data_IF_223936095797
#
_entry.id   IF_223936095797
#
_cell.length_a   1.000
_cell.length_b   1.000
_cell.length_c   1.000
_cell.angle_alpha   90.00
_cell.angle_beta   90.00
_cell.angle_gamma   90.00
#
_symmetry.space_group_name_H-M   'P 1'
#
loop_
_entity.id
_entity.type
_entity.pdbx_description
1 polymer ?
#
# COMPACT_ATOMS: atom_id res chain seq x y z
N UNK A 1 6.54 18.69 34.51
CA UNK A 1 5.70 18.00 34.05
C UNK A 1 5.08 18.30 32.55
N UNK A 2 5.52 18.12 31.95
CA UNK A 2 4.73 18.09 30.29
C UNK A 2 3.52 17.44 29.66
N UNK A 3 2.49 17.94 29.52
CA UNK A 3 1.14 17.00 29.36
C UNK A 3 1.88 16.25 27.91
N UNK A 4 1.93 14.88 28.32
CA UNK A 4 1.88 13.96 27.51
C UNK A 4 0.71 14.06 26.17
N UNK A 5 0.65 14.41 25.27
CA UNK A 5 -0.74 14.38 24.30
C UNK A 5 -0.56 15.99 23.47
N UNK A 6 0.24 16.81 24.30
CA UNK A 6 0.41 18.19 23.03
C UNK A 6 0.94 17.91 21.68
N UNK A 7 0.11 17.98 21.05
CA UNK A 7 0.95 18.25 19.47
C UNK A 7 1.49 19.21 19.00
N UNK A 8 3.47 19.46 19.07
CA UNK A 8 3.81 20.36 18.79
C UNK A 8 3.28 21.32 17.85
N UNK A 9 3.49 22.51 18.53
CA UNK A 9 2.39 24.04 17.55
C UNK A 9 3.02 23.71 16.44
N UNK A 10 3.86 23.65 15.77
CA UNK A 10 4.67 23.54 14.41
C UNK A 10 3.97 22.41 13.16
N UNK A 11 3.67 21.44 13.79
CA UNK A 11 2.77 20.26 13.37
C UNK A 11 1.65 20.77 12.67
N UNK A 12 0.86 21.09 13.82
CA UNK A 12 -0.24 21.40 13.38
C UNK A 12 -0.42 23.24 12.49
N UNK A 13 0.52 23.60 12.26
CA UNK A 13 0.59 24.35 11.12
C UNK A 13 0.85 23.75 9.62
N UNK A 14 1.34 22.89 9.59
CA UNK A 14 2.06 22.18 8.51
C UNK A 14 0.73 21.16 7.87
N UNK A 15 -0.02 21.14 9.44
CA UNK A 15 -1.28 20.35 9.02
C UNK A 15 -2.33 20.73 7.73
N UNK A 16 -3.03 21.66 8.39
CA UNK A 16 -3.89 22.45 7.45
C UNK A 16 -3.49 22.84 6.22
N UNK A 17 -2.35 23.31 6.02
CA UNK A 17 -2.23 23.28 4.40
C UNK A 17 -1.89 21.85 3.63
N UNK A 18 -1.43 21.01 4.57
CA UNK A 18 -1.23 19.39 3.79
C UNK A 18 -2.46 18.64 3.57
N UNK A 19 -3.54 18.81 4.58
CA UNK A 19 -4.82 18.50 4.28
C UNK A 19 -5.78 19.16 3.65
N UNK A 20 -5.72 20.56 2.96
CA UNK A 20 -5.97 21.14 1.98
C UNK A 20 -5.24 20.86 0.52
N UNK A 21 -3.70 20.65 0.54
CA UNK A 21 -3.38 20.33 -0.77
C UNK A 21 -4.01 18.29 -1.04
N UNK A 22 -4.18 17.74 0.01
CA UNK A 22 -4.99 16.45 -0.26
C UNK A 22 -6.21 16.28 -0.30
N UNK A 23 -6.80 17.56 -0.08
CA UNK A 23 -7.89 17.28 -0.41
C UNK A 23 -8.39 17.82 -2.11
N UNK A 24 -7.47 19.03 -2.44
CA UNK A 24 -7.46 19.54 -3.63
C UNK A 24 -7.19 18.54 -4.71
N UNK A 25 -6.58 17.30 -4.37
CA UNK A 25 -5.69 16.55 -5.19
C UNK A 25 -7.01 15.20 -5.45
N UNK A 26 -7.54 15.03 -4.07
CA UNK A 26 -8.79 14.20 -4.11
C UNK A 26 -9.52 14.80 -5.34
N UNK A 27 -10.36 16.10 -5.10
CA UNK A 27 -11.23 17.03 -6.14
C UNK A 27 -10.69 16.84 -7.26
N UNK A 28 -9.50 16.95 -7.62
CA UNK A 28 -8.81 17.02 -9.05
C UNK A 28 -8.73 15.59 -9.60
N UNK A 29 -8.38 14.14 -8.99
CA UNK A 29 -8.74 13.18 -9.32
C UNK A 29 -9.56 12.61 -9.49
N UNK A 30 -10.83 13.28 -8.61
CA UNK A 30 -12.27 12.67 -8.79
C UNK A 30 -12.96 13.35 -10.12
N UNK A 31 -12.61 14.72 -10.08
CA UNK A 31 -12.96 15.64 -11.68
C UNK A 31 -12.21 14.72 -13.05
N UNK A 32 -10.99 13.71 -12.51
CA UNK A 32 -10.64 13.98 -13.55
C UNK A 32 -10.60 11.77 -14.17
N UNK A 33 -11.67 11.68 -13.08
CA UNK A 33 -12.28 10.17 -13.53
C UNK A 33 -13.04 10.46 -14.59
N UNK A 34 -14.27 11.61 -14.58
CA UNK A 34 -15.59 11.78 -15.37
C UNK A 34 -14.72 12.19 -16.64
N UNK A 35 -13.51 12.65 -17.20
CA UNK A 35 -13.13 12.96 -18.41
C UNK A 35 -11.97 12.07 -19.05
N UNK A 36 -11.42 11.58 -18.25
CA UNK A 36 -10.75 9.77 -19.13
C UNK A 36 -10.70 9.00 -18.04
N UNK A 37 -11.18 8.00 -17.64
CA UNK A 37 -11.04 6.99 -16.45
C UNK A 37 -10.24 5.95 -16.82
N UNK A 38 -9.58 6.05 -18.11
CA UNK A 38 -8.13 5.12 -18.45
C UNK A 38 -7.30 5.95 -17.70
N UNK A 39 -6.95 7.02 -17.84
CA UNK A 39 -5.71 7.69 -17.31
C UNK A 39 -5.68 8.08 -15.70
N UNK A 40 -7.02 8.45 -15.39
CA UNK A 40 -6.74 8.15 -13.79
C UNK A 40 -6.62 6.90 -13.63
N UNK A 41 -7.27 5.73 -13.86
CA UNK A 41 -6.73 4.55 -13.10
C UNK A 41 -5.11 4.26 -13.57
N UNK A 42 -4.19 4.82 -14.61
CA UNK A 42 -3.08 4.59 -14.77
C UNK A 42 -2.30 5.67 -13.61
N UNK A 43 -2.57 6.75 -13.48
CA UNK A 43 -1.48 7.39 -12.44
C UNK A 43 -1.90 6.72 -10.97
N UNK A 44 -3.11 6.29 -10.86
CA UNK A 44 -3.65 5.97 -9.42
C UNK A 44 -3.13 4.66 -9.68
N UNK A 45 -2.58 3.84 -9.93
CA UNK A 45 -1.72 2.36 -10.11
C UNK A 45 -0.28 3.10 -9.73
N UNK A 46 0.29 3.97 -10.35
CA UNK A 46 1.70 4.47 -9.98
C UNK A 46 1.80 5.27 -8.69
N UNK A 47 0.82 5.75 -8.46
CA UNK A 47 1.15 6.51 -7.12
C UNK A 47 0.80 5.33 -5.93
N UNK A 48 0.04 4.23 -5.89
CA UNK A 48 -0.89 2.99 -5.41
C UNK A 48 0.69 2.35 -5.11
N UNK A 49 1.51 1.81 -6.13
CA UNK A 49 2.45 1.20 -6.67
C UNK A 49 3.58 1.64 -5.30
N UNK A 50 3.98 3.32 -5.69
CA UNK A 50 4.55 3.99 -5.34
C UNK A 50 4.88 3.62 -3.56
N UNK A 51 3.32 3.87 -2.67
CA UNK A 51 3.31 3.85 -1.53
C UNK A 51 3.50 2.03 -1.10
N UNK A 52 3.08 1.18 -1.62
CA UNK A 52 2.69 -0.27 -1.36
C UNK A 52 4.43 -0.66 -1.35
N UNK A 53 5.12 -0.08 -2.38
CA UNK A 53 7.03 -0.52 -2.89
C UNK A 53 7.40 0.48 -1.46
N UNK A 54 7.17 1.37 -0.61
CA UNK A 54 7.78 1.70 0.47
C UNK A 54 7.24 0.91 1.68
N UNK A 55 6.02 0.44 2.12
CA UNK A 55 5.73 -0.44 2.46
C UNK A 55 6.19 -1.56 2.76
N UNK A 56 6.31 -2.52 1.61
CA UNK A 56 6.51 -3.84 1.63
C UNK A 56 8.35 -3.69 1.62
N UNK A 57 9.29 -2.66 1.10
CA UNK A 57 10.21 -2.61 1.28
C UNK A 57 11.09 -2.02 2.84
N UNK A 58 10.24 -1.57 3.45
CA UNK A 58 9.94 -1.48 5.04
C UNK A 58 9.82 -2.38 5.76
N UNK A 59 8.90 -2.95 5.52
CA UNK A 59 8.55 -4.74 6.01
C UNK A 59 9.68 -5.65 5.52
N UNK A 60 10.42 -5.53 4.22
CA UNK A 60 11.77 -6.48 4.01
C UNK A 60 12.47 -6.55 4.77
N UNK A 61 13.29 -4.89 5.25
CA UNK A 61 13.86 -4.42 5.93
C UNK A 61 14.13 -4.86 7.53
N UNK A 62 12.79 -4.89 7.75
CA UNK A 62 12.65 -5.03 9.27
C UNK A 62 12.53 -6.47 9.54
N UNK A 63 12.46 -7.56 8.62
CA UNK A 63 12.88 -8.75 8.81
C UNK A 63 14.05 -9.30 8.74
N UNK A 64 14.64 -8.42 7.70
CA UNK A 64 16.86 -8.41 7.92
C UNK A 64 17.01 -8.11 8.74
N UNK A 65 16.69 -7.24 9.71
CA UNK A 65 16.77 -6.55 10.86
C UNK A 65 16.97 -7.33 12.20
N UNK A 66 15.65 -8.66 12.03
CA UNK A 66 15.58 -9.56 12.52
C UNK A 66 16.54 -10.36 12.81
N UNK A 67 16.68 -11.25 11.49
CA UNK A 67 18.19 -11.92 10.98
C UNK A 67 18.96 -11.90 11.18
N UNK A 68 19.74 -10.38 11.14
CA UNK A 68 20.75 -10.27 11.44
C UNK A 68 21.06 -9.65 12.98
N UNK A 69 20.63 -9.26 13.65
CA UNK A 69 21.11 -8.68 14.91
C UNK A 69 21.71 -7.42 15.05
N UNK A 70 22.11 -6.68 14.09
CA UNK A 70 23.15 -5.19 13.99
C UNK A 70 22.47 -4.62 14.75
N UNK A 71 23.49 -3.92 15.64
CA UNK A 71 22.62 -2.64 16.19
C UNK A 71 22.71 -1.47 15.20
N UNK A 72 23.09 -1.12 14.12
CA UNK A 72 22.12 -0.17 13.24
C UNK A 72 21.09 0.04 12.97
N UNK A 73 20.31 -1.27 13.14
CA UNK A 73 18.80 -1.63 13.12
C UNK A 73 17.86 -1.03 13.78
N UNK A 74 18.53 -0.80 15.12
CA UNK A 74 17.81 -0.41 16.14
C UNK A 74 16.84 1.03 15.90
N UNK A 75 17.52 2.08 15.12
CA UNK A 75 16.88 3.46 14.64
C UNK A 75 16.05 3.43 13.84
N UNK A 76 16.37 1.97 12.40
CA UNK A 76 15.38 1.52 11.13
C UNK A 76 14.05 1.47 11.93
N UNK A 77 14.52 0.03 12.95
CA UNK A 77 13.23 -0.52 13.30
C UNK A 77 11.68 -0.08 13.81
N UNK A 78 11.53 0.95 14.22
CA UNK A 78 10.85 1.37 14.75
C UNK A 78 9.80 1.96 13.34
N UNK A 79 11.12 3.09 12.87
CA UNK A 79 10.43 3.47 11.85
C UNK A 79 9.64 2.78 10.39
N UNK A 80 10.55 1.29 10.19
CA UNK A 80 10.23 0.68 9.41
C UNK A 80 8.72 0.01 10.00
N UNK A 81 8.58 -0.72 10.78
CA UNK A 81 7.52 -1.16 11.33
C UNK A 81 6.14 -0.74 11.36
N UNK A 82 6.40 1.09 11.45
CA UNK A 82 5.39 2.15 11.29
C UNK A 82 5.00 1.98 9.92
N UNK A 83 5.81 2.04 9.23
CA UNK A 83 5.54 2.25 7.59
C UNK A 83 5.24 0.58 7.39
N UNK A 84 5.80 -0.69 7.34
CA UNK A 84 5.06 -1.74 7.19
C UNK A 84 3.89 -1.89 7.94
N UNK A 85 3.04 -1.25 8.54
CA UNK A 85 1.35 -1.31 9.13
C UNK A 85 0.81 -0.65 8.17
N UNK A 86 1.07 0.12 6.99
CA UNK A 86 0.61 0.95 5.92
C UNK A 86 0.19 -0.19 5.20
N UNK A 87 0.44 -1.31 4.94
CA UNK A 87 -0.08 -2.46 4.24
C UNK A 87 -1.51 -2.13 4.68
N UNK A 88 -2.20 -2.28 5.57
CA UNK A 88 -3.51 -2.21 5.56
C UNK A 88 -4.26 -1.29 5.11
N UNK A 89 -3.35 0.21 5.08
CA UNK A 89 -3.63 1.18 4.06
C UNK A 89 -4.01 0.64 2.35
N UNK A 90 -2.66 0.29 2.44
CA UNK A 90 -2.90 -0.12 1.16
C UNK A 90 -3.81 -1.02 0.50
N UNK A 91 -3.58 -2.16 1.20
CA UNK A 91 -5.36 -3.11 0.80
C UNK A 91 -6.24 -2.04 0.43
N UNK A 92 -6.72 -1.31 1.36
CA UNK A 92 -7.96 -0.62 1.42
C UNK A 92 -8.23 0.90 -0.01
N UNK A 93 -6.74 0.82 0.24
CA UNK A 93 -6.98 1.51 -1.39
C UNK A 93 -6.28 1.08 -2.81
N UNK A 94 -6.33 -0.33 -2.78
CA UNK A 94 -6.07 -1.41 -3.37
C UNK A 94 -7.98 -1.70 -4.17
N UNK A 95 -8.81 -0.67 -3.07
CA UNK A 95 -10.37 -1.33 -3.76
C UNK A 95 -10.52 -0.35 -4.81
N UNK A 96 -10.02 0.70 -5.09
CA UNK A 96 -10.79 1.67 -6.49
C UNK A 96 -10.16 0.43 -7.79
N UNK A 97 -8.89 0.49 -7.22
CA UNK A 97 -7.79 -0.40 -8.71
C UNK A 97 -8.64 -1.44 -8.81
N UNK A 98 -9.05 -2.85 -8.32
CA UNK A 98 -10.04 -3.52 -8.28
C UNK A 98 -11.26 -3.47 -9.48
N UNK A 99 -11.78 -1.92 -9.39
CA UNK A 99 -12.96 -2.02 -10.71
C UNK A 99 -12.74 -1.18 -11.39
N UNK A 100 -11.29 -1.21 -11.63
CA UNK A 100 -10.27 -0.50 -12.66
C UNK A 100 -9.74 -1.66 -13.75
N UNK A 101 -9.91 -2.81 -13.33
CA UNK A 101 -9.10 -3.50 -14.08
C UNK A 101 -9.30 -3.70 -15.56
N UNK A 102 -9.95 -3.68 -16.55
CA UNK A 102 -10.53 -3.46 -17.60
C UNK A 102 -9.49 -2.16 -18.21
N UNK A 103 -9.04 -0.82 -17.33
CA UNK A 103 -8.73 0.11 -17.83
C UNK A 103 -6.81 -0.12 -17.73
N UNK A 104 -6.44 -0.93 -17.05
CA UNK A 104 -5.20 -1.38 -16.87
C UNK A 104 -4.76 -2.49 -17.75
N UNK A 105 -5.56 -3.28 -17.34
CA UNK A 105 -5.17 -4.81 -18.00
C UNK A 105 -5.25 -5.04 -19.19
N UNK A 106 -4.87 -5.46 -20.39
CA UNK A 106 -5.56 -5.82 -21.94
C UNK A 106 -6.57 -7.02 -21.54
N UNK A 107 -5.72 -8.00 -20.76
CA UNK A 107 -6.30 -9.34 -20.38
C UNK A 107 -8.03 -9.38 -19.28
N UNK A 108 -7.99 -7.97 -19.18
CA UNK A 108 -9.11 -7.57 -18.09
C UNK A 108 -10.44 -7.43 -19.23
N UNK A 109 -9.98 -6.77 -20.35
CA UNK A 109 -11.10 -6.26 -21.07
C UNK A 109 -11.22 -7.39 -22.33
N UNK A 110 -13.04 -7.31 -21.75
CA UNK A 110 -13.55 -8.86 -22.55
C UNK A 110 -13.61 -8.22 -24.28
N UNK A 111 -13.51 -7.14 -24.85
CA UNK A 111 -13.35 -6.58 -26.03
C UNK A 111 -11.80 -6.94 -26.71
N UNK A 112 -11.08 -6.87 -25.96
CA UNK A 112 -9.76 -7.11 -26.30
C UNK A 112 -9.71 -8.36 -26.30
N UNK A 113 -10.04 -9.69 -25.50
CA UNK A 113 -10.18 -10.77 -25.06
C UNK A 113 -10.79 -12.00 -26.56
N UNK A 114 -11.86 -10.96 -27.09
CA UNK A 114 -12.38 -11.48 -28.05
C UNK A 114 -11.47 -11.58 -29.73
N UNK A 115 -10.73 -10.08 -29.58
CA UNK A 115 -9.98 -9.84 -30.89
C UNK A 115 -8.70 -10.51 -30.77
N UNK A 116 -8.11 -10.76 -29.84
CA UNK A 116 -6.31 -11.25 -29.71
C UNK A 116 -6.07 -12.32 -29.36
N UNK A 117 -5.75 -13.84 -29.96
CA UNK A 117 -5.73 -14.64 -29.80
C UNK A 117 -4.89 -15.27 -28.81
N UNK A 118 -3.70 -14.31 -28.30
CA UNK A 118 -2.45 -14.93 -27.67
C UNK A 118 -2.81 -14.43 -25.98
N UNK A 119 -3.83 -13.62 -26.22
CA UNK A 119 -4.42 -13.54 -24.51
C UNK A 119 -5.33 -14.64 -23.86
N UNK A 120 -5.83 -15.50 -25.06
CA UNK A 120 -6.22 -16.45 -24.68
C UNK A 120 -5.47 -17.90 -24.00
N UNK A 121 -3.62 -17.66 -24.55
CA UNK A 121 -3.14 -18.96 -23.74
C UNK A 121 -2.57 -18.19 -22.71
N UNK A 122 -2.81 -17.17 -21.79
CA UNK A 122 -2.70 -16.66 -20.46
C UNK A 122 -3.83 -16.47 -19.58
N UNK A 123 -4.80 -17.01 -20.19
CA UNK A 123 -5.70 -16.42 -19.78
C UNK A 123 -5.94 -17.42 -18.13
N UNK A 124 -5.58 -18.50 -18.09
CA UNK A 124 -4.94 -19.38 -16.57
C UNK A 124 -4.60 -18.42 -15.58
N UNK A 125 -3.84 -17.89 -15.68
CA UNK A 125 -2.95 -17.30 -14.83
C UNK A 125 -3.27 -15.45 -14.50
N UNK A 126 -4.02 -15.03 -15.87
CA UNK A 126 -4.50 -14.00 -15.88
C UNK A 126 -6.34 -13.50 -15.80
N UNK A 127 -6.69 -14.22 -15.32
CA UNK A 127 -7.98 -13.45 -15.10
C UNK A 127 -8.46 -13.27 -14.10
N UNK A 128 -9.43 -11.78 -13.94
CA UNK A 128 -9.56 -10.77 -12.93
C UNK A 128 -10.04 -11.80 -11.64
N UNK A 129 -10.78 -13.26 -11.73
CA UNK A 129 -11.03 -13.52 -10.23
C UNK A 129 -9.71 -13.95 -9.66
N UNK A 130 -9.19 -14.98 -10.48
CA UNK A 130 -7.93 -15.16 -9.69
C UNK A 130 -7.02 -14.35 -9.87
N UNK A 131 -6.67 -13.19 -10.54
CA UNK A 131 -5.98 -11.82 -9.95
C UNK A 131 -6.59 -11.40 -8.37
N UNK A 132 -7.56 -11.15 -8.30
CA UNK A 132 -8.16 -10.97 -7.19
C UNK A 132 -7.82 -11.48 -5.72
N UNK A 133 -8.41 -12.93 -5.98
CA UNK A 133 -7.81 -14.22 -4.99
C UNK A 133 -6.56 -13.93 -4.99
N UNK A 134 -5.48 -13.99 -5.62
CA UNK A 134 -4.15 -13.86 -5.38
C UNK A 134 -3.70 -12.98 -4.61
N UNK A 135 -4.59 -11.28 -5.07
CA UNK A 135 -3.54 -9.95 -4.01
C UNK A 135 -4.68 -10.16 -2.93
N UNK A 136 -5.37 -11.11 -2.63
CA UNK A 136 -6.17 -10.79 -1.26
C UNK A 136 -5.05 -11.95 -0.23
N UNK A 137 -4.49 -12.92 -1.35
CA UNK A 137 -3.37 -13.75 -0.42
C UNK A 137 -2.50 -13.26 0.00
N UNK A 138 -1.82 -12.00 -1.32
CA UNK A 138 -0.50 -11.45 -0.65
C UNK A 138 -0.78 -10.51 0.45
N UNK A 139 -1.82 -10.02 0.30
CA UNK A 139 -2.35 -8.72 1.30
C UNK A 139 -2.51 -9.84 2.63
N UNK A 140 -3.42 -10.57 2.76
CA UNK A 140 -3.02 -11.74 4.14
C UNK A 140 -1.95 -12.24 4.41
N UNK A 141 -1.33 -12.22 3.62
CA UNK A 141 0.52 -12.91 4.21
C UNK A 141 1.45 -11.57 4.67
N UNK A 142 0.92 -10.59 3.95
CA UNK A 142 2.06 -9.28 4.53
C UNK A 142 1.59 -8.80 5.44
N UNK A 143 0.34 -8.49 5.22
CA UNK A 143 -0.27 -7.89 6.93
C UNK A 143 -0.24 -8.85 7.97
N UNK A 144 -0.26 -10.09 7.76
CA UNK A 144 0.25 -10.91 9.20
C UNK A 144 1.50 -11.11 9.41
N UNK A 145 2.41 -10.64 8.56
CA UNK A 145 3.92 -10.65 8.75
C UNK A 145 4.18 -9.32 9.71
N UNK A 146 3.82 -8.09 9.13
CA UNK A 146 3.71 -6.98 10.01
C UNK A 146 2.84 -6.72 10.95
N UNK A 147 2.33 -7.48 11.36
CA UNK A 147 1.05 -7.19 12.30
C UNK A 147 1.98 -8.04 12.97
N UNK A 148 2.71 -9.48 12.97
CA UNK A 148 3.63 -10.21 13.67
C UNK A 148 4.72 -9.61 14.73
N UNK A 149 5.50 -9.07 13.37
CA UNK A 149 6.89 -8.66 13.81
C UNK A 149 6.57 -7.34 14.73
N UNK A 150 5.41 -6.40 14.69
CA UNK A 150 5.07 -5.50 15.37
C UNK A 150 5.04 -5.91 16.55
N UNK A 151 3.80 -6.81 17.06
CA UNK A 151 3.68 -7.26 18.29
C UNK A 151 4.57 -7.77 18.68
N UNK A 152 5.92 -8.84 17.92
CA UNK A 152 7.16 -9.54 18.81
C UNK A 152 7.83 -8.48 19.26
N UNK A 153 8.12 -7.31 18.70
CA UNK A 153 8.87 -5.85 19.03
C UNK A 153 8.23 -5.51 20.21
N UNK A 154 7.23 -4.82 20.29
CA UNK A 154 6.59 -4.39 21.69
C UNK A 154 6.38 -5.49 22.78
N UNK A 155 6.44 -6.69 22.60
CA UNK A 155 6.50 -7.81 23.79
C UNK A 155 8.15 -7.78 24.18
N UNK A 156 9.03 -7.68 23.27
CA UNK A 156 10.50 -7.07 23.65
C UNK A 156 10.21 -5.89 24.33
N UNK A 157 9.87 -5.19 24.10
CA UNK A 157 10.12 -3.88 24.79
C UNK A 157 9.21 -3.66 25.99
N UNK A 158 8.46 -4.75 26.46
CA UNK A 158 8.10 -5.00 27.90
C UNK A 158 8.55 -5.75 29.05
N UNK A 159 9.40 -6.89 28.02
CA UNK A 159 9.64 -8.07 29.09
C UNK A 159 11.33 -7.55 29.53
N UNK A 160 12.14 -6.44 28.24
CA UNK A 160 13.49 -5.91 28.71
C UNK A 160 14.48 -6.74 28.68
N UNK A 161 13.79 -7.90 27.69
CA UNK A 161 14.98 -9.06 27.33
C UNK A 161 14.59 -9.39 25.76
#
# INVERSE_FOLDING_TARGET
MTPAGAIPRELTRLQRPALLAAAAGIVLMLVWLTFSPAQFFRGYLVAWLFVLGISLGSLAIVMLSHLTGGEWSWLVRRLGEAAANNLIVCAILFIPLAFGLKYLYPWADPELLRTIPILHHKSLWSNPPWFLIRTLIYFAIWITLAFTMRRLSLEHDRTGD
#
